data_IF_484955910356
#
_entry.id   IF_484955910356
#
_cell.length_a   1.000
_cell.length_b   1.000
_cell.length_c   1.000
_cell.angle_alpha   90.00
_cell.angle_beta   90.00
_cell.angle_gamma   90.00
#
_symmetry.space_group_name_H-M   'P 1'
#
loop_
_entity.id
_entity.type
_entity.pdbx_description
1 polymer ?
#
# COMPACT_ATOMS: atom_id res chain seq x y z
N UNK A 1 -7.25 -10.56 15.27
CA UNK A 1 -8.67 -10.21 16.03
C UNK A 1 -8.59 -8.67 16.72
N UNK A 2 -7.52 -7.89 16.19
CA UNK A 2 -7.16 -6.36 17.08
C UNK A 2 -7.17 -5.68 15.46
N UNK A 3 -7.62 -5.58 14.37
CA UNK A 3 -7.24 -4.76 13.46
C UNK A 3 -8.90 -3.45 13.56
N UNK A 4 -10.06 -4.18 14.07
CA UNK A 4 -11.06 -3.14 14.44
C UNK A 4 -11.15 -2.29 15.58
N UNK A 5 -10.38 -2.69 16.83
CA UNK A 5 -9.99 -1.92 17.57
C UNK A 5 -9.35 -0.83 17.38
N UNK A 6 -8.69 -0.48 16.27
CA UNK A 6 -7.63 0.70 15.90
C UNK A 6 -8.66 1.59 15.41
N UNK A 7 -9.52 1.25 14.44
CA UNK A 7 -10.40 2.34 14.23
C UNK A 7 -11.35 2.69 15.05
N UNK A 8 -12.19 1.84 16.27
CA UNK A 8 -13.17 2.22 17.24
C UNK A 8 -12.14 3.16 18.04
N UNK A 9 -11.30 2.33 18.45
CA UNK A 9 -10.70 3.39 19.36
C UNK A 9 -10.29 5.04 18.96
N UNK A 10 -10.22 5.34 17.38
CA UNK A 10 -10.05 6.59 17.00
C UNK A 10 -11.27 7.63 16.57
N UNK A 11 -12.41 6.59 17.23
CA UNK A 11 -13.96 7.77 16.99
C UNK A 11 -14.33 8.87 17.32
N UNK A 12 -13.11 9.21 18.50
CA UNK A 12 -13.29 10.67 19.04
C UNK A 12 -12.18 11.46 19.04
N UNK A 13 -11.12 10.65 18.54
CA UNK A 13 -9.58 10.86 18.81
C UNK A 13 -8.99 12.40 17.89
N UNK A 14 -8.51 12.72 17.72
CA UNK A 14 -8.17 14.13 16.92
C UNK A 14 -7.64 13.56 15.73
N UNK A 15 -7.89 14.61 14.86
CA UNK A 15 -8.02 14.53 13.49
C UNK A 15 -6.57 13.52 12.81
N UNK A 16 -5.08 13.79 13.53
CA UNK A 16 -4.06 13.53 12.95
C UNK A 16 -4.30 11.69 13.36
N UNK A 17 -4.85 11.40 14.74
CA UNK A 17 -4.74 10.58 15.18
C UNK A 17 -5.61 9.34 14.75
N UNK A 18 -6.85 9.58 14.06
CA UNK A 18 -7.87 9.27 12.99
C UNK A 18 -6.87 9.09 11.95
N UNK A 19 -6.71 10.07 10.77
CA UNK A 19 -5.75 9.72 9.64
C UNK A 19 -4.92 8.82 10.12
N UNK A 20 -3.77 8.99 10.92
CA UNK A 20 -3.24 7.88 11.11
C UNK A 20 -3.29 6.36 11.09
N UNK A 21 -4.56 6.32 11.87
CA UNK A 21 -5.23 4.78 12.42
C UNK A 21 -6.15 4.46 11.00
N UNK A 22 -6.98 5.19 10.36
CA UNK A 22 -7.00 4.59 8.52
C UNK A 22 -6.25 4.28 7.93
N UNK A 23 -5.22 5.07 7.72
CA UNK A 23 -3.91 4.69 7.03
C UNK A 23 -3.08 3.51 7.39
N UNK A 24 -3.33 3.11 8.85
CA UNK A 24 -2.89 1.56 9.30
C UNK A 24 -3.77 0.94 8.92
N UNK A 25 -4.94 0.72 8.46
CA UNK A 25 -5.67 -0.47 8.96
C UNK A 25 -5.62 -0.22 7.18
N UNK A 26 -5.75 0.52 6.40
CA UNK A 26 -5.26 0.17 4.82
C UNK A 26 -4.24 -0.66 4.79
N UNK A 27 -2.82 0.03 5.26
CA UNK A 27 -1.71 -0.79 5.11
C UNK A 27 -2.19 -2.38 5.54
N UNK A 28 -2.42 -2.92 6.72
CA UNK A 28 -3.12 -3.99 7.28
C UNK A 28 -3.71 -4.54 6.29
N UNK A 29 -4.59 -4.27 5.74
CA UNK A 29 -5.51 -4.84 4.84
C UNK A 29 -5.14 -5.09 3.64
N UNK A 30 -3.58 -4.65 3.02
CA UNK A 30 -3.09 -4.29 1.81
C UNK A 30 -2.33 -5.99 2.09
N UNK A 31 -1.67 -5.36 3.33
CA UNK A 31 -0.46 -6.30 3.73
C UNK A 31 -0.86 -8.05 3.73
N UNK A 32 -2.12 -8.07 4.03
CA UNK A 32 -2.86 -9.06 4.95
C UNK A 32 -3.54 -10.19 3.46
N UNK A 33 -3.22 -9.54 2.18
CA UNK A 33 -4.16 -9.85 1.16
C UNK A 33 -2.93 -11.23 0.58
N UNK A 34 -1.63 -11.15 1.11
CA UNK A 34 -0.55 -12.47 0.70
C UNK A 34 -0.63 -13.26 2.12
N UNK A 35 -1.47 -13.05 2.87
CA UNK A 35 -1.65 -13.96 4.34
C UNK A 35 -1.77 -15.56 3.67
N UNK A 36 -1.09 -16.45 3.64
CA UNK A 36 -0.87 -17.94 3.79
C UNK A 36 -0.88 -18.51 2.03
N UNK A 37 -1.30 -17.49 1.61
CA UNK A 37 -0.98 -18.10 -0.07
C UNK A 37 0.43 -18.44 -0.41
N UNK A 38 0.64 -19.50 -1.16
CA UNK A 38 1.55 -19.44 -2.26
C UNK A 38 2.18 -18.83 -2.78
N UNK A 39 3.52 -18.80 -3.73
CA UNK A 39 4.23 -18.11 -4.73
C UNK A 39 3.44 -18.27 -5.85
N UNK A 40 2.74 -19.04 -6.09
CA UNK A 40 1.87 -19.22 -7.02
C UNK A 40 0.68 -18.50 -7.31
N UNK A 41 0.52 -18.56 -6.23
CA UNK A 41 -0.86 -18.13 -5.89
C UNK A 41 -0.85 -16.40 -5.75
N UNK A 42 -0.11 -15.69 -5.30
CA UNK A 42 0.08 -14.49 -5.02
C UNK A 42 0.37 -13.87 -6.63
N UNK A 43 1.12 -15.02 -7.66
CA UNK A 43 1.56 -13.92 -8.59
C UNK A 43 0.03 -14.54 -9.59
N UNK A 44 -0.73 -15.30 -9.46
CA UNK A 44 -1.43 -15.15 -10.31
C UNK A 44 -2.53 -14.18 -10.97
N UNK A 45 -2.31 -14.36 -12.02
CA UNK A 45 -2.87 -13.23 -13.12
C UNK A 45 -4.55 -13.78 -13.34
N UNK A 46 -5.42 -13.03 -12.93
CA UNK A 46 -7.05 -13.26 -13.51
C UNK A 46 -7.35 -12.04 -13.69
N UNK A 47 -6.86 -11.20 -14.58
CA UNK A 47 -7.51 -9.46 -15.30
C UNK A 47 -6.15 -9.37 -16.60
N UNK A 48 -6.87 -8.85 -17.31
CA UNK A 48 -5.92 -8.38 -18.28
C UNK A 48 -4.72 -7.37 -18.14
N UNK A 49 -5.32 -6.58 -17.02
CA UNK A 49 -3.78 -5.56 -16.55
C UNK A 49 -2.58 -6.34 -15.54
N UNK A 50 -1.90 -5.70 -15.45
CA UNK A 50 -0.60 -6.21 -14.86
C UNK A 50 -0.69 -6.48 -13.07
N UNK A 51 -1.87 -6.97 -12.29
CA UNK A 51 -2.36 -6.40 -11.25
C UNK A 51 -2.65 -8.20 -10.79
N UNK A 52 -1.65 -8.06 -10.01
CA UNK A 52 -1.40 -9.76 -9.19
C UNK A 52 -1.61 -9.36 -7.71
N UNK A 53 -2.24 -9.98 -6.58
CA UNK A 53 -2.45 -9.83 -5.22
C UNK A 53 -0.50 -9.41 -5.02
N UNK A 54 0.52 -10.21 -5.35
CA UNK A 54 1.90 -9.78 -5.21
C UNK A 54 2.25 -8.16 -5.82
N UNK A 55 1.90 -7.96 -6.75
CA UNK A 55 2.05 -6.73 -7.70
C UNK A 55 0.73 -5.82 -7.01
N UNK A 56 0.10 -6.07 -6.17
CA UNK A 56 -0.74 -5.07 -5.27
C UNK A 56 0.14 -4.78 -4.41
N UNK A 57 0.75 -5.09 -3.55
CA UNK A 57 1.77 -4.62 -2.42
C UNK A 57 3.09 -4.31 -2.87
N UNK A 58 3.64 -5.08 -3.68
CA UNK A 58 4.08 -4.03 -4.23
C UNK A 58 3.74 -2.48 -4.95
N UNK A 59 3.00 -2.32 -5.44
CA UNK A 59 2.73 -1.38 -5.80
C UNK A 59 2.57 -0.23 -4.66
N UNK A 60 1.88 -1.00 -3.51
CA UNK A 60 1.36 -0.24 -2.13
C UNK A 60 2.87 0.33 -1.74
N UNK A 61 3.99 -0.41 -1.94
CA UNK A 61 5.22 0.13 -1.29
C UNK A 61 5.64 1.14 -1.95
N UNK A 62 5.35 1.57 -3.31
CA UNK A 62 5.71 1.66 -4.33
C UNK A 62 5.42 3.87 -3.99
N UNK A 63 3.99 3.23 -4.11
CA UNK A 63 3.11 4.10 -3.42
C UNK A 63 3.39 5.32 -1.87
N UNK A 64 3.68 4.26 -1.29
CA UNK A 64 4.27 4.75 0.01
C UNK A 64 5.71 5.62 -0.03
N UNK A 65 6.36 5.23 -0.63
CA UNK A 65 8.12 5.89 -1.10
C UNK A 65 7.72 7.03 -2.12
N UNK A 66 6.85 7.12 -2.95
CA UNK A 66 6.62 8.63 -3.96
C UNK A 66 5.90 9.52 -2.98
N UNK A 67 4.86 9.49 -1.95
CA UNK A 67 4.30 10.27 -1.59
C UNK A 67 5.06 10.81 -0.06
N UNK A 68 6.31 9.73 0.36
CA UNK A 68 6.87 10.33 1.68
C UNK A 68 8.39 10.63 1.48
N UNK A 69 8.79 9.69 0.76
CA UNK A 69 10.28 10.07 0.83
C UNK A 69 10.77 10.83 -0.64
N UNK A 70 10.07 10.86 -1.78
CA UNK A 70 10.19 11.98 -2.40
C UNK A 70 9.50 13.33 -2.17
N UNK A 71 8.13 13.15 -2.15
CA UNK A 71 6.83 13.81 -2.72
C UNK A 71 7.46 14.69 -1.03
N UNK A 72 7.43 14.06 0.17
CA UNK A 72 7.72 15.18 1.56
C UNK A 72 8.51 15.33 1.81
N UNK A 73 9.91 14.19 2.04
CA UNK A 73 11.33 14.19 2.24
C UNK A 73 11.87 15.06 0.63
N UNK A 74 11.62 15.05 -0.22
CA UNK A 74 12.55 15.71 -1.46
C UNK A 74 13.34 14.90 -1.74
N UNK A 75 13.80 13.40 -1.51
CA UNK A 75 14.63 12.79 -1.96
C UNK A 75 14.47 12.38 -3.58
N UNK A 76 15.82 12.21 -4.16
CA UNK A 76 15.54 12.08 -5.44
C UNK A 76 15.50 11.07 -5.98
N UNK A 77 14.46 10.88 -6.85
CA UNK A 77 13.60 9.27 -7.35
C UNK A 77 14.64 8.13 -7.71
N UNK A 78 15.31 8.71 -8.22
CA UNK A 78 17.01 8.14 -9.22
C UNK A 78 17.64 7.38 -7.94
N UNK A 79 17.98 7.45 -6.62
CA UNK A 79 18.59 7.14 -5.35
C UNK A 79 17.51 6.55 -4.48
N UNK A 80 16.43 6.00 -5.15
CA UNK A 80 15.30 5.04 -4.59
C UNK A 80 15.16 3.99 -5.22
N UNK A 81 15.94 4.07 -6.60
CA UNK A 81 15.69 2.99 -7.75
C UNK A 81 14.04 2.68 -7.87
N UNK A 82 13.03 3.39 -7.80
CA UNK A 82 11.89 3.60 -7.98
C UNK A 82 11.42 3.46 -9.71
N UNK A 83 10.42 2.67 -10.05
CA UNK A 83 9.76 2.41 -10.98
C UNK A 83 9.64 3.52 -11.76
N UNK A 84 9.65 3.56 -13.10
CA UNK A 84 9.86 4.94 -13.90
C UNK A 84 8.33 5.25 -13.70
N UNK A 85 7.32 4.34 -14.25
CA UNK A 85 5.80 4.89 -14.48
C UNK A 85 5.40 3.71 -13.20
N UNK A 86 3.90 4.00 -13.33
CA UNK A 86 2.61 3.36 -12.24
C UNK A 86 2.78 1.98 -12.53
N UNK A 87 2.67 2.00 -13.58
CA UNK A 87 2.35 0.30 -14.74
C UNK A 87 3.43 -0.41 -14.00
N UNK A 88 4.70 0.03 -14.45
CA UNK A 88 6.05 -0.73 -14.04
C UNK A 88 5.89 -1.08 -12.68
N UNK A 89 5.46 0.14 -11.74
CA UNK A 89 5.07 -0.77 -9.95
C UNK A 89 4.15 -2.20 -9.80
N UNK A 90 3.54 -2.43 -10.77
CA UNK A 90 2.86 -3.70 -10.68
C UNK A 90 3.94 -4.96 -10.98
N UNK A 91 4.85 -4.57 -11.75
CA UNK A 91 5.81 -5.67 -12.33
C UNK A 91 6.88 -6.55 -11.49
N UNK A 92 6.25 -7.58 -11.70
CA UNK A 92 7.28 -8.55 -10.61
C UNK A 92 8.28 -9.17 -11.05
N UNK A 93 9.33 -9.36 -10.55
CA UNK A 93 10.70 -9.35 -11.24
C UNK A 93 10.62 -10.69 -10.59
N UNK A 94 12.00 -11.87 -11.13
CA UNK A 94 11.77 -13.53 -11.15
C UNK A 94 11.95 -13.55 -9.51
N UNK A 95 13.16 -12.53 -8.60
CA UNK A 95 13.55 -12.65 -7.43
C UNK A 95 11.94 -12.18 -6.73
N UNK A 96 10.73 -11.58 -6.89
CA UNK A 96 9.97 -11.19 -5.94
C UNK A 96 9.67 -12.17 -5.27
N UNK A 97 9.41 -12.37 -4.21
CA UNK A 97 9.01 -13.30 -3.09
C UNK A 97 7.60 -12.96 -2.32
N UNK A 98 6.55 -13.60 -2.09
CA UNK A 98 5.52 -13.05 -0.87
C UNK A 98 6.38 -12.44 0.54
N UNK A 99 7.72 -13.10 0.95
CA UNK A 99 8.45 -12.70 2.16
C UNK A 99 8.86 -11.21 1.45
N UNK A 100 9.88 -10.90 0.39
CA UNK A 100 10.58 -10.21 -0.09
C UNK A 100 9.43 -9.16 -0.38
N UNK A 101 8.20 -8.50 -1.30
CA UNK A 101 7.58 -8.07 -1.14
C UNK A 101 7.13 -7.21 0.06
N UNK A 102 6.48 -8.42 1.32
CA UNK A 102 5.66 -7.99 2.21
C UNK A 102 6.68 -6.95 3.16
N UNK A 103 8.24 -7.33 3.31
CA UNK A 103 9.33 -6.92 3.71
C UNK A 103 9.36 -5.25 3.22
N UNK A 104 9.63 -5.51 2.19
CA UNK A 104 9.41 -4.47 1.10
C UNK A 104 8.51 -2.96 1.49
N UNK A 105 7.02 -3.68 1.42
CA UNK A 105 6.22 -2.77 2.09
C UNK A 105 5.48 -2.16 3.57
N UNK A 106 6.70 -3.47 4.41
CA UNK A 106 6.79 -2.79 5.87
C UNK A 106 7.50 -1.43 5.84
N UNK A 107 8.59 -2.49 5.15
CA UNK A 107 9.85 -1.10 5.36
C UNK A 107 9.47 0.32 4.95
N UNK A 108 8.97 0.52 3.40
CA UNK A 108 8.20 1.70 3.40
C UNK A 108 7.92 2.36 4.11
N UNK A 109 6.50 1.20 4.80
CA UNK A 109 5.47 1.85 6.11
C UNK A 109 6.09 2.63 7.01
N UNK A 110 6.91 2.20 7.25
CA UNK A 110 7.54 2.31 8.77
C UNK A 110 8.28 3.46 8.11
N UNK A 111 8.84 3.77 7.35
CA UNK A 111 9.83 4.67 6.94
C UNK A 111 8.99 5.80 6.65
N UNK A 112 7.82 5.55 6.50
CA UNK A 112 6.83 6.59 6.02
C UNK A 112 6.36 7.63 7.24
N UNK A 113 5.99 6.66 8.25
CA UNK A 113 5.45 6.78 9.65
C UNK A 113 6.61 7.67 10.04
N UNK A 114 7.64 7.43 9.91
CA UNK A 114 8.59 8.22 10.86
C UNK A 114 9.33 9.64 10.01
N UNK A 115 8.78 9.84 8.94
CA UNK A 115 8.97 10.73 8.20
C UNK A 115 8.19 12.17 8.18
N UNK A 116 6.56 11.16 8.53
CA UNK A 116 5.24 11.92 9.01
C UNK A 116 5.52 12.42 10.28
N UNK A 117 6.31 12.20 10.99
CA UNK A 117 5.94 12.56 12.74
C UNK A 117 6.81 13.93 12.79
N UNK A 118 7.84 14.00 12.02
CA UNK A 118 8.57 15.19 12.45
C UNK A 118 7.45 16.96 11.63
N UNK A 119 6.20 16.13 10.59
CA UNK A 119 5.49 17.36 10.34
C UNK A 119 4.24 17.67 10.78
N UNK A 120 3.79 18.89 10.07
CA UNK A 120 2.16 18.83 10.75
C UNK A 120 1.31 18.94 9.73
N UNK A 121 0.19 18.40 9.75
CA UNK A 121 -0.80 17.97 8.91
C UNK A 121 -0.98 19.11 7.80
N UNK A 122 -0.30 20.42 8.15
CA UNK A 122 -0.89 21.65 7.19
C UNK A 122 0.88 21.90 6.23
N UNK A 123 2.14 21.05 7.02
CA UNK A 123 2.96 21.06 5.95
C UNK A 123 2.71 20.67 4.44
N UNK A 124 3.71 21.36 3.88
CA UNK A 124 3.65 21.02 2.42
C UNK A 124 4.41 20.28 1.85
N UNK A 125 4.19 19.12 1.06
CA UNK A 125 5.02 18.34 0.33
C UNK A 125 5.55 19.02 -1.23
N UNK A 126 6.32 19.54 -1.57
CA UNK A 126 6.38 20.48 -2.46
C UNK A 126 6.81 19.76 -3.81
N UNK A 127 7.85 18.29 -3.41
CA UNK A 127 8.16 17.74 -4.35
C UNK A 127 7.66 17.00 -5.77
N UNK A 128 6.64 17.20 -6.40
CA UNK A 128 5.79 16.04 -6.79
C UNK A 128 4.85 17.14 -8.21
N UNK A 129 4.94 16.64 -9.28
CA UNK A 129 4.46 16.84 -10.82
C UNK A 129 3.29 17.86 -10.35
N UNK A 130 2.41 17.68 -9.74
CA UNK A 130 0.96 18.33 -9.14
C UNK A 130 0.99 19.74 -8.58
N UNK A 131 2.17 20.06 -8.08
CA UNK A 131 2.55 21.07 -7.18
C UNK A 131 2.17 21.11 -5.87
N UNK A 132 2.58 22.10 -4.87
CA UNK A 132 2.83 21.45 -3.40
C UNK A 132 1.25 20.58 -2.62
N UNK A 133 1.50 19.90 -2.29
CA UNK A 133 -0.02 19.22 -0.97
C UNK A 133 0.36 19.49 0.07
N UNK A 134 -0.54 19.33 0.90
CA UNK A 134 -0.60 18.81 2.62
C UNK A 134 -0.44 17.59 2.70
N UNK A 135 0.33 17.41 4.07
CA UNK A 135 0.25 16.00 4.72
C UNK A 135 -0.95 15.47 4.73
N UNK A 136 -2.01 16.27 5.12
CA UNK A 136 -3.28 15.65 5.51
C UNK A 136 -3.88 15.01 4.00
N UNK A 137 -3.73 16.19 2.76
CA UNK A 137 -3.60 15.85 1.33
C UNK A 137 -3.18 13.94 1.22
N UNK A 138 -2.05 14.05 1.41
CA UNK A 138 -1.33 12.63 1.13
C UNK A 138 -2.05 11.86 2.06
N UNK A 139 -2.19 11.95 3.55
CA UNK A 139 -3.19 10.86 4.01
C UNK A 139 -4.35 10.42 3.41
N UNK A 140 -5.25 11.27 3.11
CA UNK A 140 -6.48 11.38 2.54
C UNK A 140 -6.55 10.69 1.40
N UNK A 141 -5.29 10.83 0.50
CA UNK A 141 -4.73 9.77 -0.78
C UNK A 141 -4.63 9.06 -0.63
N UNK A 142 -3.87 8.72 0.07
CA UNK A 142 -3.24 7.38 0.52
C UNK A 142 -4.56 5.94 0.95
N UNK A 143 -5.31 6.53 2.47
CA UNK A 143 -6.34 5.76 2.42
C UNK A 143 -7.73 5.63 1.60
N UNK A 144 -7.72 6.39 0.10
CA UNK A 144 -8.38 6.15 -0.56
C UNK A 144 -8.10 5.11 -1.32
N UNK A 145 -6.64 4.90 -1.75
CA UNK A 145 -5.79 4.64 -3.01
C UNK A 145 -5.83 3.41 -2.22
N UNK A 146 -5.48 2.75 -0.99
CA UNK A 146 -5.47 1.51 -0.23
C UNK A 146 -6.83 0.89 0.12
N UNK A 147 -7.81 1.65 0.37
CA UNK A 147 -8.92 0.88 0.18
C UNK A 147 -9.42 0.17 -0.99
N UNK A 148 -9.26 1.19 -2.22
CA UNK A 148 -9.33 0.52 -3.46
C UNK A 148 -8.63 -0.43 -3.76
N UNK A 149 -7.51 -0.43 -3.65
CA UNK A 149 -6.55 -1.46 -3.74
C UNK A 149 -6.85 -3.33 -2.81
N UNK A 150 -7.07 -2.59 -1.79
CA UNK A 150 -7.93 -3.47 -0.47
C UNK A 150 -8.94 -4.24 -1.66
N UNK A 151 -10.05 -3.53 -2.03
CA UNK A 151 -11.24 -3.86 -2.41
C UNK A 151 -10.88 -4.76 -3.55
N UNK A 152 -9.75 -4.26 -4.60
CA UNK A 152 -9.40 -5.44 -5.65
C UNK A 152 -8.76 -6.69 -5.37
N UNK A 153 -8.07 -6.33 -4.16
CA UNK A 153 -7.42 -7.93 -3.85
C UNK A 153 -8.24 -8.77 -3.43
N UNK A 154 -9.46 -8.32 -2.53
CA UNK A 154 -9.89 -9.20 -2.29
C UNK A 154 -10.80 -10.23 -2.77
N UNK A 155 -11.52 -9.42 -4.36
CA UNK A 155 -11.99 -10.10 -5.26
C UNK A 155 -11.25 -11.20 -6.24
N UNK A 156 -9.86 -11.17 -6.01
CA UNK A 156 -9.11 -11.70 -6.60
C UNK A 156 -8.32 -12.52 -5.62
N UNK A 157 -8.09 -12.49 -4.29
CA UNK A 157 -8.22 -13.59 -3.18
C UNK A 157 -9.32 -15.08 -3.42
N UNK A 158 -10.28 -14.22 -3.23
CA UNK A 158 -11.79 -15.04 -3.29
C UNK A 158 -11.63 -16.07 -4.77
N UNK A 159 -10.90 -15.09 -5.97
CA UNK A 159 -11.21 -16.09 -7.12
C UNK A 159 -10.10 -16.53 -7.35
N UNK A 160 -8.96 -16.67 -6.59
CA UNK A 160 -8.18 -17.85 -6.57
C UNK A 160 -8.62 -18.80 -5.78
N UNK A 161 -8.79 -18.08 -4.27
CA UNK A 161 -9.16 -19.72 -3.44
C UNK A 161 -10.14 -20.39 -3.67
N UNK A 162 -11.11 -20.23 -4.53
CA UNK A 162 -12.34 -20.65 -5.20
C UNK A 162 -11.93 -21.26 -6.47
N UNK A 163 -10.77 -21.18 -7.43
CA UNK A 163 -10.50 -21.92 -8.53
C UNK A 163 -9.89 -23.04 -7.55
N UNK A 164 -8.77 -23.08 -6.51
CA UNK A 164 -8.06 -23.94 -5.63
C UNK A 164 -8.83 -24.87 -5.07
N UNK A 165 -10.73 -24.86 -5.07
CA UNK A 165 -11.21 -25.89 -3.90
C UNK A 165 -11.71 -27.03 -5.30
N UNK A 166 -11.66 -26.50 -6.77
CA UNK A 166 -12.17 -27.07 -7.61
C UNK A 166 -13.69 -27.22 -7.37
N UNK A 167 -14.18 -27.99 -8.50
CA UNK A 167 -15.89 -27.54 -8.35
C UNK A 167 -16.22 -28.38 -7.62
N UNK A 168 -17.32 -27.44 -6.52
CA UNK A 168 -18.21 -28.49 -5.67
C UNK A 168 -18.73 -29.76 -5.99
N UNK A 169 -18.89 -30.65 -5.91
CA UNK A 169 -19.42 -31.89 -6.05
C UNK A 169 -20.88 -32.59 -5.72
#
# INVERSE_FOLDING_TARGET
>A
MDDLESAEAALTAGERDQLETFLHDGRVEVVSLLDGLTEEQARRRLVPSLTTLLGLVKHAAFVERMWFDVSLAGRPRAELALPDTVDESFELLADDTVQSVTQLYRDAWSDAVQMAADHYLDDLAEHNRRGPVSLRWIYLHLIRELARHAGHGDILLEQILAADRGPSS
#
